data_IF_046434498061
#
_entry.id   IF_046434498061
#
_cell.length_a   1.000
_cell.length_b   1.000
_cell.length_c   1.000
_cell.angle_alpha   90.00
_cell.angle_beta   90.00
_cell.angle_gamma   90.00
#
_symmetry.space_group_name_H-M   'P 1'
#
loop_
_entity.id
_entity.type
_entity.pdbx_description
1 polymer ?
#
# COMPACT_ATOMS: atom_id res chain seq x y z
N UNK A 1 1.75 38.06 14.67
CA UNK A 1 2.57 37.31 13.99
C UNK A 1 1.73 36.14 13.15
N UNK A 2 1.25 36.06 12.00
CA UNK A 2 0.90 34.73 11.33
C UNK A 2 1.76 33.88 11.76
N UNK A 3 1.44 32.58 12.20
CA UNK A 3 2.04 31.25 12.01
C UNK A 3 1.94 30.83 11.19
N UNK A 4 3.22 30.48 10.28
CA UNK A 4 3.37 29.81 8.59
C UNK A 4 3.37 28.64 8.99
N UNK A 5 2.80 28.07 8.67
CA UNK A 5 2.58 26.80 8.58
C UNK A 5 3.51 25.82 7.61
N UNK A 6 4.99 25.60 7.85
CA UNK A 6 5.66 25.31 6.62
C UNK A 6 5.65 23.86 6.80
N UNK A 7 4.77 23.36 5.37
CA UNK A 7 4.32 21.77 5.05
C UNK A 7 5.46 21.32 4.01
N UNK A 8 6.24 20.72 4.57
CA UNK A 8 7.51 20.21 4.64
C UNK A 8 6.89 18.76 3.17
N UNK A 9 7.85 18.53 2.26
CA UNK A 9 7.10 17.88 1.07
C UNK A 9 7.58 16.67 1.74
N UNK A 10 6.81 15.05 1.77
CA UNK A 10 6.78 13.82 2.11
C UNK A 10 6.52 13.07 0.85
N UNK A 11 8.61 13.58 0.54
CA UNK A 11 9.19 12.55 -0.42
C UNK A 11 9.28 11.33 -0.06
N UNK A 12 9.11 10.21 -0.82
CA UNK A 12 9.63 8.84 -0.32
C UNK A 12 11.11 8.93 -0.77
N UNK A 13 12.09 8.87 0.29
CA UNK A 13 13.15 8.30 -0.26
C UNK A 13 13.80 6.75 0.14
N UNK A 14 14.74 6.46 -0.67
CA UNK A 14 15.43 5.34 -0.57
C UNK A 14 16.50 5.33 0.66
N UNK A 15 15.54 4.70 1.39
CA UNK A 15 16.59 4.50 2.83
C UNK A 15 16.61 2.94 3.64
N UNK A 16 17.42 2.93 4.52
CA UNK A 16 17.70 1.85 5.19
C UNK A 16 16.84 1.81 5.64
N UNK A 17 15.82 0.70 6.15
CA UNK A 17 14.64 0.25 6.74
C UNK A 17 12.84 0.79 6.55
N UNK A 18 13.76 1.29 5.07
CA UNK A 18 12.05 2.00 3.84
C UNK A 18 11.70 0.64 3.21
N UNK A 19 10.38 0.04 4.23
CA UNK A 19 9.72 -0.84 3.15
C UNK A 19 8.88 -0.66 2.13
N UNK A 20 9.30 -1.44 0.65
CA UNK A 20 9.26 -1.55 -0.76
C UNK A 20 8.12 -2.51 -0.76
N UNK A 21 7.07 -1.91 -2.03
CA UNK A 21 6.39 -3.45 -2.93
C UNK A 21 7.04 -3.52 -4.17
N UNK A 22 7.04 -5.00 -3.77
CA UNK A 22 7.85 -5.61 -5.03
C UNK A 22 6.74 -5.49 -6.78
N UNK A 23 6.81 -4.84 -7.54
CA UNK A 23 6.07 -4.91 -8.82
C UNK A 23 6.47 -5.78 -10.05
N UNK A 24 7.91 -6.41 -9.80
CA UNK A 24 8.14 -6.82 -11.18
C UNK A 24 9.17 -8.35 -10.22
N UNK A 25 8.68 -9.65 -11.00
CA UNK A 25 9.97 -10.87 -10.95
C UNK A 25 9.07 -11.77 -10.07
N UNK A 26 9.42 -12.65 -9.21
CA UNK A 26 8.53 -13.70 -8.68
C UNK A 26 8.17 -13.54 -7.47
N UNK A 27 8.41 -12.12 -6.72
CA UNK A 27 8.01 -11.66 -5.36
C UNK A 27 6.66 -10.84 -5.81
N UNK A 28 6.49 -10.99 -6.98
CA UNK A 28 5.18 -9.24 -7.48
C UNK A 28 4.35 -9.70 -6.26
N UNK A 29 4.01 -8.37 -5.93
CA UNK A 29 2.79 -8.37 -5.06
C UNK A 29 3.24 -8.57 -3.41
N UNK A 30 4.63 -8.41 -2.82
CA UNK A 30 4.64 -8.72 -2.13
C UNK A 30 5.52 -7.81 -1.52
N UNK A 31 5.68 -7.36 0.01
CA UNK A 31 6.32 -6.22 0.87
C UNK A 31 7.72 -6.76 1.27
N UNK A 32 8.37 -6.06 1.21
CA UNK A 32 10.40 -6.01 1.52
C UNK A 32 11.01 -4.85 2.33
N UNK A 33 12.03 -5.27 2.74
CA UNK A 33 12.48 -3.83 3.76
C UNK A 33 13.68 -3.71 3.08
N UNK A 34 13.85 -2.61 2.77
CA UNK A 34 15.78 -2.37 2.19
C UNK A 34 16.39 -2.13 3.20
N UNK A 35 17.26 -3.12 3.79
CA UNK A 35 18.40 -3.51 4.24
C UNK A 35 19.89 -2.83 4.31
N UNK A 36 19.98 -2.43 3.01
CA UNK A 36 21.40 -2.01 2.52
C UNK A 36 21.21 -1.70 1.04
N UNK A 37 21.64 -0.40 0.66
CA UNK A 37 21.96 0.27 -0.48
C UNK A 37 22.85 -0.39 -1.16
N UNK A 38 22.77 -0.84 -2.31
CA UNK A 38 24.07 -1.53 -3.05
C UNK A 38 24.74 -0.69 -3.76
N UNK A 39 23.66 0.11 -5.29
CA UNK A 39 24.38 0.87 -5.96
C UNK A 39 22.99 2.10 -6.35
N UNK A 40 23.03 3.05 -7.05
CA UNK A 40 21.97 4.16 -7.63
C UNK A 40 20.89 3.26 -8.06
N UNK A 41 20.64 2.35 -8.31
CA UNK A 41 19.96 1.16 -8.80
C UNK A 41 19.90 -0.18 -8.67
N UNK A 42 19.99 -0.07 -7.28
CA UNK A 42 20.27 -1.87 -6.79
C UNK A 42 20.08 -1.62 -5.06
N UNK A 43 19.00 -2.27 -4.79
CA UNK A 43 18.97 -2.13 -3.17
C UNK A 43 19.15 -3.90 -2.78
N UNK A 44 19.28 -4.46 -1.51
CA UNK A 44 19.10 -5.54 -0.92
C UNK A 44 18.20 -5.64 0.10
N UNK A 45 16.99 -6.16 -0.10
CA UNK A 45 15.94 -6.37 0.46
C UNK A 45 15.70 -7.80 1.03
N UNK A 46 14.79 -7.31 2.33
CA UNK A 46 14.34 -8.88 3.20
C UNK A 46 12.90 -8.58 3.53
N UNK A 47 12.05 -9.51 3.25
CA UNK A 47 10.47 -9.47 3.35
C UNK A 47 10.50 -10.48 4.51
N UNK A 48 10.90 -10.49 5.99
CA UNK A 48 10.34 -11.60 6.87
C UNK A 48 8.77 -11.36 6.97
N UNK A 49 7.93 -11.59 6.29
CA UNK A 49 6.43 -11.37 6.64
C UNK A 49 5.78 -12.65 7.58
N UNK A 50 5.07 -12.35 8.34
CA UNK A 50 4.74 -13.15 9.31
C UNK A 50 3.86 -14.34 8.95
N UNK A 51 3.05 -14.17 7.63
CA UNK A 51 2.60 -15.18 6.98
C UNK A 51 3.38 -15.93 5.70
N UNK A 52 3.73 -16.78 6.03
CA UNK A 52 4.73 -17.95 4.95
C UNK A 52 4.51 -17.40 3.41
N UNK A 53 3.10 -17.26 2.73
CA UNK A 53 3.03 -16.94 1.35
C UNK A 53 3.29 -15.45 1.43
N UNK A 54 3.85 -14.84 2.30
CA UNK A 54 4.41 -13.33 1.59
C UNK A 54 5.60 -13.10 1.63
N UNK A 55 6.53 -14.20 2.24
CA UNK A 55 7.76 -13.85 2.67
C UNK A 55 8.45 -13.76 1.64
N UNK A 56 9.38 -12.97 1.60
CA UNK A 56 10.66 -12.54 0.36
C UNK A 56 11.79 -12.46 0.55
N UNK A 57 12.13 -13.69 0.43
CA UNK A 57 13.88 -14.20 0.65
C UNK A 57 14.31 -12.91 0.36
N UNK A 58 15.62 -12.72 0.98
CA UNK A 58 17.00 -12.00 1.09
C UNK A 58 17.29 -12.06 -0.83
N UNK A 59 17.39 -11.06 -1.43
CA UNK A 59 17.80 -11.05 -2.59
C UNK A 59 18.45 -9.59 -2.95
N UNK A 60 18.65 -8.94 -4.12
CA UNK A 60 18.96 -7.58 -4.58
C UNK A 60 17.73 -7.59 -5.36
N UNK A 61 16.82 -6.19 -5.46
CA UNK A 61 16.15 -5.88 -6.21
C UNK A 61 16.69 -4.49 -6.71
N UNK A 62 16.09 -4.79 -7.89
CA UNK A 62 16.38 -3.23 -8.78
C UNK A 62 15.50 -2.25 -8.33
N UNK A 63 15.93 -0.74 -8.27
CA UNK A 63 14.81 0.02 -7.82
C UNK A 63 13.62 0.16 -8.82
N UNK A 64 13.91 0.25 -10.49
CA UNK A 64 12.45 0.16 -11.10
C UNK A 64 11.27 -0.96 -10.85
N UNK A 65 11.87 -2.01 -9.82
CA UNK A 65 11.00 -3.03 -9.83
C UNK A 65 10.48 -3.24 -8.33
N UNK A 66 10.66 -1.79 -7.88
CA UNK A 66 9.74 -1.46 -6.28
C UNK A 66 9.21 -0.23 -6.37
N UNK A 67 8.50 -0.67 -5.66
CA UNK A 67 7.43 1.19 -5.76
C UNK A 67 7.90 1.54 -3.93
N UNK A 68 8.79 2.26 -3.77
CA UNK A 68 8.69 3.09 -2.04
C UNK A 68 7.33 3.06 -1.22
N UNK A 69 6.76 2.44 -0.38
CA UNK A 69 5.58 2.81 0.50
C UNK A 69 5.94 3.96 1.62
N UNK A 70 5.02 4.27 2.01
CA UNK A 70 5.54 5.46 3.73
C UNK A 70 5.87 4.87 4.63
N UNK A 71 6.00 3.59 4.19
CA UNK A 71 6.57 2.72 6.13
C UNK A 71 7.99 2.54 6.12
N UNK A 72 8.32 3.29 7.05
CA UNK A 72 9.72 3.20 7.07
C UNK A 72 9.82 2.23 8.91
N UNK A 73 10.92 1.49 9.09
CA UNK A 73 11.43 0.31 10.36
C UNK A 73 12.26 1.61 10.81
N UNK A 74 12.21 1.94 12.14
CA UNK A 74 13.38 2.94 12.67
C UNK A 74 14.53 1.93 12.98
N UNK A 75 15.45 2.78 13.02
CA UNK A 75 16.59 2.36 13.75
C UNK A 75 17.18 0.67 13.59
N UNK A 76 16.94 0.44 11.96
CA UNK A 76 17.31 -0.67 11.54
C UNK A 76 18.59 -0.72 11.21
N UNK A 77 19.94 -1.44 11.45
CA UNK A 77 21.30 -1.77 11.77
C UNK A 77 21.15 -1.61 10.27
N UNK A 78 22.29 -1.22 9.32
CA UNK A 78 22.26 -1.34 8.18
C UNK A 78 23.12 -2.71 7.78
N UNK A 79 23.26 -3.64 6.93
CA UNK A 79 23.22 -4.95 5.96
C UNK A 79 22.53 -5.67 7.55
N UNK A 80 21.57 -5.54 8.40
CA UNK A 80 20.87 -6.14 9.59
C UNK A 80 20.69 -7.66 8.75
N UNK A 81 21.02 -8.53 9.52
CA UNK A 81 20.52 -9.99 9.36
C UNK A 81 18.84 -10.28 9.02
N UNK A 82 18.36 -11.45 8.77
CA UNK A 82 16.64 -11.87 8.67
C UNK A 82 16.27 -11.77 9.95
N UNK A 83 16.98 -12.45 10.82
CA UNK A 83 16.29 -12.27 12.83
C UNK A 83 15.89 -11.00 13.00
N UNK A 84 17.14 -10.03 13.44
CA UNK A 84 16.61 -8.90 13.95
C UNK A 84 15.56 -7.99 12.65
N UNK A 85 15.36 -7.94 11.33
CA UNK A 85 14.79 -7.49 10.30
C UNK A 85 13.08 -8.02 10.72
N UNK A 86 13.03 -9.71 11.07
CA UNK A 86 11.77 -10.04 11.59
C UNK A 86 11.05 -9.31 12.92
N UNK A 87 12.07 -9.30 13.59
CA UNK A 87 11.69 -8.54 15.45
C UNK A 87 11.18 -7.40 15.24
N UNK A 88 11.65 -6.16 14.30
CA UNK A 88 11.54 -4.82 14.06
C UNK A 88 10.04 -5.43 12.96
N UNK A 89 10.38 -6.22 11.88
CA UNK A 89 9.05 -5.96 11.47
C UNK A 89 7.76 -6.37 11.86
N UNK A 90 7.60 -7.28 13.04
CA UNK A 90 6.56 -8.11 13.77
C UNK A 90 6.42 -6.79 14.87
N UNK A 91 7.26 -5.87 15.49
CA UNK A 91 7.13 -4.65 16.79
C UNK A 91 6.25 -4.04 15.76
N UNK A 92 6.63 -2.98 15.12
CA UNK A 92 6.24 -1.96 13.92
C UNK A 92 4.70 -2.50 13.00
N UNK A 93 3.95 -3.76 13.36
CA UNK A 93 2.92 -4.19 12.67
C UNK A 93 3.04 -4.04 11.05
N UNK A 94 4.11 -4.12 10.57
CA UNK A 94 4.03 -3.56 8.79
C UNK A 94 2.81 -4.42 8.26
N UNK A 95 2.63 -5.43 8.27
CA UNK A 95 1.73 -5.86 7.42
C UNK A 95 0.06 -5.67 7.77
N UNK A 96 0.04 -5.76 9.14
CA UNK A 96 -1.50 -5.05 9.77
C UNK A 96 -1.43 -3.44 9.47
N UNK A 97 0.02 -2.82 8.86
CA UNK A 97 -0.47 -1.09 8.95
C UNK A 97 -0.69 -1.12 6.89
N UNK A 98 0.17 -2.36 6.45
CA UNK A 98 0.01 -2.25 5.05
C UNK A 98 -1.47 -2.69 4.14
N UNK A 99 -2.38 -3.82 5.10
CA UNK A 99 -3.64 -3.88 4.68
C UNK A 99 -4.80 -3.08 5.25
N UNK A 100 -4.99 -1.93 5.94
CA UNK A 100 -4.98 -1.16 6.06
C UNK A 100 -4.48 0.47 5.15
N UNK A 101 -3.87 0.29 4.32
CA UNK A 101 -3.28 1.08 3.26
C UNK A 101 -4.54 1.32 2.69
N UNK A 102 -4.69 2.50 1.60
CA UNK A 102 -6.10 2.30 0.60
C UNK A 102 -4.95 2.08 -0.30
N UNK A 103 -3.92 1.64 -0.71
CA UNK A 103 -3.12 0.68 -2.01
C UNK A 103 -3.60 -0.52 -2.12
N UNK A 104 -3.25 -0.90 -0.91
CA UNK A 104 -3.46 -2.45 -0.61
C UNK A 104 -4.76 -2.52 -0.50
N UNK A 105 -5.53 -2.03 -0.27
CA UNK A 105 -7.46 -2.13 0.11
C UNK A 105 -7.79 -1.84 -1.89
N UNK A 106 -7.08 -0.70 -2.36
CA UNK A 106 -7.73 -0.79 -3.92
C UNK A 106 -7.21 -1.94 -4.81
N UNK A 107 -5.67 -2.16 -4.15
CA UNK A 107 -5.52 -3.85 -5.01
C UNK A 107 -6.35 -5.02 -4.93
N UNK A 108 -6.56 -5.34 -3.79
CA UNK A 108 -7.33 -6.22 -3.15
C UNK A 108 -8.79 -6.31 -3.88
N UNK A 109 -9.21 -5.16 -3.62
CA UNK A 109 -10.84 -4.59 -4.13
C UNK A 109 -10.45 -5.28 -6.04
N UNK A 110 -10.03 -4.46 -6.60
CA UNK A 110 -9.35 -5.05 -8.12
C UNK A 110 -9.49 -6.41 -8.44
N UNK A 111 -8.69 -7.27 -7.24
CA UNK A 111 -8.28 -8.87 -7.33
C UNK A 111 -9.41 -9.45 -7.17
N UNK A 112 -10.06 -9.08 -6.07
CA UNK A 112 -11.98 -9.49 -6.34
C UNK A 112 -12.60 -9.05 -6.99
N UNK A 113 -12.84 -8.10 -8.16
CA UNK A 113 -13.60 -7.49 -9.46
C UNK A 113 -13.19 -8.49 -10.49
N UNK A 114 -11.61 -8.88 -10.70
CA UNK A 114 -11.44 -9.19 -11.69
C UNK A 114 -11.48 -11.32 -11.79
N UNK A 115 -11.98 -11.77 -10.35
CA UNK A 115 -12.23 -13.07 -10.46
C UNK A 115 -13.52 -13.16 -10.07
N UNK A 116 -14.67 -12.21 -10.40
CA UNK A 116 -15.67 -12.12 -10.32
C UNK A 116 -16.32 -13.13 -11.07
N UNK A 117 -17.38 -13.90 -11.27
CA UNK A 117 -18.29 -14.31 -12.07
C UNK A 117 -19.06 -13.50 -13.21
N UNK A 118 -19.53 -13.63 -13.93
CA UNK A 118 -20.51 -13.11 -15.15
C UNK A 118 -21.75 -12.98 -14.59
N UNK A 119 -22.43 -13.62 -13.63
CA UNK A 119 -23.70 -13.80 -12.79
C UNK A 119 -23.23 -12.27 -11.51
N UNK A 120 -22.35 -12.50 -10.83
CA UNK A 120 -22.33 -11.85 -10.04
C UNK A 120 -21.39 -10.38 -10.53
N UNK A 121 -21.19 -10.46 -11.44
CA UNK A 121 -21.02 -9.01 -12.09
C UNK A 121 -22.30 -8.37 -12.25
N UNK A 122 -23.26 -9.21 -12.98
CA UNK A 122 -25.08 -9.13 -12.88
C UNK A 122 -25.14 -8.11 -11.70
N UNK A 123 -25.22 -8.88 -10.27
CA UNK A 123 -25.46 -8.69 -9.55
C UNK A 123 -24.76 -7.58 -8.90
N UNK A 124 -23.12 -7.31 -9.36
CA UNK A 124 -22.56 -5.37 -8.69
C UNK A 124 -23.55 -4.60 -9.35
N UNK A 125 -23.58 -4.80 -10.61
CA UNK A 125 -24.56 -3.97 -11.68
C UNK A 125 -25.79 -3.37 -10.97
N UNK A 126 -26.51 -4.65 -10.49
CA UNK A 126 -27.82 -4.08 -10.00
C UNK A 126 -27.74 -2.94 -8.24
N UNK A 127 -26.69 -3.76 -7.62
CA UNK A 127 -26.11 -2.72 -6.31
C UNK A 127 -26.22 -1.54 -6.82
N UNK A 128 -24.65 -0.83 -7.67
CA UNK A 128 -24.45 0.15 -8.01
C UNK A 128 -25.06 1.01 -8.52
N UNK A 129 -26.35 0.44 -9.59
CA UNK A 129 -27.35 0.97 -10.03
C UNK A 129 -28.13 1.18 -8.39
N UNK A 130 -28.73 0.56 -7.83
CA UNK A 130 -29.42 0.83 -6.63
C UNK A 130 -28.72 2.58 -5.39
N UNK A 131 -27.12 2.04 -5.22
CA UNK A 131 -26.86 2.77 -4.09
C UNK A 131 -26.84 4.35 -4.79
N UNK A 132 -26.51 3.98 -6.44
CA UNK A 132 -26.96 5.41 -7.38
C UNK A 132 -27.61 6.00 -7.21
N UNK A 133 -28.96 5.49 -7.37
CA UNK A 133 -30.36 6.26 -7.17
C UNK A 133 -30.64 6.58 -5.92
N UNK A 134 -30.32 5.94 -4.84
CA UNK A 134 -30.89 6.72 -3.58
C UNK A 134 -29.63 7.86 -3.69
N UNK A 135 -28.35 8.32 -3.67
CA UNK A 135 -27.69 9.28 -4.15
C UNK A 135 -28.57 10.47 -4.79
N UNK A 136 -28.64 9.59 -6.29
CA UNK A 136 -29.62 10.82 -6.86
C UNK A 136 -31.16 11.64 -6.46
N UNK A 137 -31.84 10.40 -5.34
CA UNK A 137 -32.83 10.84 -4.69
C UNK A 137 -32.50 11.87 -4.01
N UNK A 138 -31.75 11.70 -3.11
CA UNK A 138 -31.44 12.49 -2.07
C UNK A 138 -30.68 13.47 -2.80
N UNK A 139 -29.87 13.74 -2.92
CA UNK A 139 -29.65 15.11 -4.26
C UNK A 139 -30.85 16.30 -4.64
N UNK A 140 -31.25 15.35 -5.73
CA UNK A 140 -32.60 16.19 -6.33
C UNK A 140 -33.52 16.66 -5.09
N UNK A 141 -33.89 15.91 -4.05
CA UNK A 141 -34.70 16.44 -2.80
C UNK A 141 -33.92 17.99 -2.10
N UNK A 142 -32.77 17.84 -2.10
CA UNK A 142 -31.55 18.90 -0.99
C UNK A 142 -31.88 20.12 -2.73
N UNK A 143 -31.70 19.87 -3.94
CA UNK A 143 -31.82 20.74 -5.13
C UNK A 143 -33.13 21.27 -4.76
N UNK A 144 -34.26 20.58 -4.83
CA UNK A 144 -35.30 21.19 -4.90
C UNK A 144 -35.74 21.99 -3.80
N UNK A 145 -34.85 21.84 -2.14
CA UNK A 145 -34.91 22.44 -1.01
C UNK A 145 -34.45 23.64 -0.98
N UNK A 146 -33.43 24.19 -2.29
CA UNK A 146 -32.30 25.21 -2.17
C UNK A 146 -33.39 26.36 -2.43
N UNK A 147 -32.77 27.49 -1.86
CA UNK A 147 -33.44 28.85 -3.13
C UNK A 147 -33.37 29.08 -3.86
N UNK A 148 -34.01 29.10 -4.80
CA UNK A 148 -33.50 29.70 -6.52
C UNK A 148 -32.97 31.18 -6.07
N UNK A 149 -31.93 31.05 -6.29
CA UNK A 149 -31.05 32.49 -6.15
C UNK A 149 -31.59 33.31 -7.84
#
# INVERSE_FOLDING_TARGET
MADIDVKLAQWKLVEVGRVVLIRRGPFTGKLATIVEIVDHKRVLVDGPSTEEAKIVPRHVLPLSHATLTHFVIPKLPRAAGTGPVKKLWAQNEIDGKWAKSSIAQKADSNNRRKNLTDFERFKVLRLRKQARFEVQKTHAKIRAAAPKA
#
